data_IF_158860933886
#
_entry.id   IF_158860933886
#
_cell.length_a   1.000
_cell.length_b   1.000
_cell.length_c   1.000
_cell.angle_alpha   90.00
_cell.angle_beta   90.00
_cell.angle_gamma   90.00
#
_symmetry.space_group_name_H-M   'P 1'
#
loop_
_entity.id
_entity.type
_entity.pdbx_description
1 polymer ?
#
# COMPACT_ATOMS: atom_id res chain seq x y z
N UNK A 1 -3.74 -0.95 8.89
CA UNK A 1 -3.03 -0.24 9.30
C UNK A 1 -2.08 0.64 7.70
N UNK A 2 -1.74 -0.32 6.59
CA UNK A 2 -1.13 0.62 5.61
C UNK A 2 -2.33 1.37 4.79
N UNK A 3 -3.53 0.95 4.70
CA UNK A 3 -4.37 2.13 3.94
C UNK A 3 -4.33 3.44 4.63
N UNK A 4 -4.62 3.22 6.05
CA UNK A 4 -4.35 4.80 6.54
C UNK A 4 -3.28 5.50 6.61
N UNK A 5 -2.03 4.80 6.51
CA UNK A 5 -0.55 5.63 6.25
C UNK A 5 -1.22 6.28 5.19
N UNK A 6 -1.14 5.80 4.23
CA UNK A 6 -1.49 6.02 3.05
C UNK A 6 -2.57 6.85 2.67
N UNK A 7 -3.72 7.15 3.27
CA UNK A 7 -4.90 8.46 3.69
C UNK A 7 -5.54 7.84 2.66
N UNK A 8 -5.76 6.32 2.27
CA UNK A 8 -7.16 5.62 1.67
C UNK A 8 -8.17 4.99 2.54
N UNK A 9 -8.01 4.87 3.26
CA UNK A 9 -8.64 4.01 4.44
C UNK A 9 -9.93 4.81 4.83
N UNK A 10 -10.32 6.21 4.62
CA UNK A 10 -11.38 6.50 5.02
C UNK A 10 -11.77 7.45 3.80
N UNK A 11 -11.32 7.18 2.24
CA UNK A 11 -11.70 7.17 0.63
C UNK A 11 -13.03 6.32 0.39
N UNK A 12 -13.76 6.86 -0.36
CA UNK A 12 -15.11 5.74 -0.65
C UNK A 12 -14.91 4.48 -1.21
N UNK A 13 -15.51 3.15 -0.95
CA UNK A 13 -15.34 1.85 -1.45
C UNK A 13 -13.65 1.65 -0.26
N UNK A 14 -13.72 2.30 0.47
CA UNK A 14 -12.70 1.87 1.73
C UNK A 14 -10.84 1.95 0.87
N UNK A 15 -11.27 2.96 0.27
CA UNK A 15 -9.99 3.61 -0.64
C UNK A 15 -9.70 2.64 -2.05
N UNK A 16 -10.20 1.65 -2.29
CA UNK A 16 -10.21 0.75 -3.28
C UNK A 16 -10.09 1.00 -4.50
N UNK A 17 -10.52 2.33 -5.04
CA UNK A 17 -10.71 2.93 -6.11
C UNK A 17 -9.70 4.51 -6.06
N UNK A 18 -9.22 4.69 -5.13
CA UNK A 18 -8.27 5.55 -4.86
C UNK A 18 -6.95 6.04 -5.64
N UNK A 19 -7.21 7.21 -6.46
CA UNK A 19 -5.98 7.43 -7.32
C UNK A 19 -5.09 8.57 -6.11
N UNK A 20 -3.61 8.47 -6.11
CA UNK A 20 -2.79 9.49 -5.56
C UNK A 20 -3.30 11.18 -5.75
N UNK A 21 -3.78 11.80 -4.41
CA UNK A 21 -4.08 13.08 -5.06
C UNK A 21 -5.51 13.01 -4.35
N UNK A 22 -6.60 11.55 -4.07
CA UNK A 22 -7.73 11.60 -4.00
C UNK A 22 -8.83 11.39 -4.86
N UNK A 23 -8.43 11.19 -6.36
CA UNK A 23 -9.16 11.32 -7.51
C UNK A 23 -9.79 9.77 -7.53
N UNK A 24 -10.43 9.13 -8.32
CA UNK A 24 -11.22 7.68 -8.34
C UNK A 24 -11.10 7.40 -9.54
N UNK A 25 -11.09 5.80 -10.12
CA UNK A 25 -10.95 5.11 -11.18
C UNK A 25 -12.33 4.12 -11.38
N UNK A 26 -13.01 4.12 -12.51
CA UNK A 26 -13.95 3.53 -12.70
C UNK A 26 -13.94 1.66 -12.87
N UNK A 27 -12.91 1.27 -13.06
CA UNK A 27 -12.95 -0.29 -13.37
C UNK A 27 -11.70 -0.89 -12.95
N UNK A 28 -12.08 -1.91 -12.07
CA UNK A 28 -11.10 -2.75 -11.60
C UNK A 28 -10.09 -3.84 -12.24
N UNK A 29 -10.68 -4.05 -14.18
CA UNK A 29 -10.43 -4.68 -14.55
C UNK A 29 -8.78 -4.66 -14.53
N UNK A 30 -8.18 -3.95 -14.73
CA UNK A 30 -6.42 -3.74 -14.02
C UNK A 30 -6.43 -2.72 -13.65
N UNK A 31 -5.08 -2.41 -12.91
CA UNK A 31 -4.58 -0.94 -12.80
C UNK A 31 -4.66 0.13 -13.30
N UNK A 32 -5.41 1.29 -12.85
CA UNK A 32 -5.57 2.44 -14.10
C UNK A 32 -4.25 2.91 -14.83
N UNK A 33 -3.30 2.60 -14.68
CA UNK A 33 -2.14 3.34 -14.84
C UNK A 33 -2.34 5.25 -15.60
N UNK A 34 -3.34 5.56 -14.44
CA UNK A 34 -3.31 7.19 -14.77
C UNK A 34 -2.19 7.49 -14.04
N UNK A 35 -2.10 8.54 -15.21
CA UNK A 35 -0.41 9.50 -14.79
C UNK A 35 -1.39 11.00 -13.59
N UNK A 36 -1.03 10.83 -12.11
CA UNK A 36 -1.84 12.02 -12.01
C UNK A 36 -0.36 12.92 -11.57
N UNK A 37 -0.56 14.20 -11.92
CA UNK A 37 0.98 15.16 -11.46
C UNK A 37 1.12 15.46 -10.41
N UNK A 38 2.83 15.69 -10.07
CA UNK A 38 2.95 15.94 -8.82
C UNK A 38 4.35 16.95 -8.77
N UNK A 39 4.37 17.88 -8.19
CA UNK A 39 5.15 18.69 -8.78
C UNK A 39 5.48 18.86 -10.18
N UNK A 40 6.94 18.03 -10.58
CA UNK A 40 7.66 18.43 -12.32
C UNK A 40 7.31 17.26 -12.10
N UNK A 41 6.98 16.00 -11.70
CA UNK A 41 6.43 14.53 -12.54
C UNK A 41 5.01 14.38 -11.88
N UNK A 42 5.21 12.76 -12.25
CA UNK A 42 3.52 12.56 -11.82
C UNK A 42 3.95 11.27 -10.96
N UNK A 43 2.50 10.63 -10.14
CA UNK A 43 2.38 9.48 -9.78
C UNK A 43 1.51 8.58 -10.21
N UNK A 44 1.34 7.02 -10.09
CA UNK A 44 0.63 5.77 -10.76
C UNK A 44 -0.18 5.50 -9.76
N UNK A 45 -0.05 6.34 -8.36
CA UNK A 45 -0.46 5.47 -6.93
C UNK A 45 -1.76 5.66 -7.30
N UNK A 46 -2.27 4.06 -6.91
CA UNK A 46 -3.94 3.33 -7.19
C UNK A 46 -3.81 2.80 -5.96
N UNK A 47 -5.61 2.75 -5.89
CA UNK A 47 -6.03 1.83 -4.73
C UNK A 47 -5.77 2.10 -3.93
N UNK A 48 -6.52 0.84 -2.69
CA UNK A 48 -6.42 0.80 -1.53
C UNK A 48 -4.97 1.11 -0.37
N UNK A 49 -3.87 0.57 -1.56
CA UNK A 49 -2.27 0.18 -0.79
C UNK A 49 -1.17 1.09 -1.74
N UNK A 50 -1.63 2.48 -2.38
CA UNK A 50 -1.69 3.27 -3.51
C UNK A 50 -0.30 2.53 -4.35
N UNK A 51 -0.87 1.27 -4.84
CA UNK A 51 0.43 0.35 -5.75
C UNK A 51 0.54 1.21 -7.06
N UNK A 52 2.28 1.43 -7.42
CA UNK A 52 2.31 2.03 -8.71
C UNK A 52 2.02 0.82 -9.59
N UNK A 53 2.11 1.28 -11.13
CA UNK A 53 1.54 0.75 -12.41
C UNK A 53 2.62 0.03 -12.49
N UNK A 54 4.03 0.02 -12.51
CA UNK A 54 5.03 -0.66 -12.61
C UNK A 54 5.42 -1.87 -11.65
N UNK A 55 5.03 -1.50 -10.53
CA UNK A 55 4.86 -2.46 -9.38
C UNK A 55 3.92 -3.54 -9.72
N UNK A 56 2.34 -2.96 -10.15
CA UNK A 56 1.48 -3.75 -10.36
C UNK A 56 1.87 -4.96 -11.34
N UNK A 57 2.46 -4.27 -12.52
CA UNK A 57 2.70 -5.24 -13.32
C UNK A 57 3.77 -6.10 -13.51
N UNK A 58 4.92 -5.92 -12.45
CA UNK A 58 6.14 -6.83 -12.13
C UNK A 58 5.40 -7.90 -11.21
N UNK A 59 4.10 -7.35 -10.32
CA UNK A 59 3.97 -8.53 -9.56
C UNK A 59 2.89 -9.22 -10.43
N UNK A 60 1.98 -8.73 -11.24
CA UNK A 60 1.38 -9.74 -12.47
C UNK A 60 2.23 -10.72 -13.23
N UNK A 61 3.51 -10.41 -13.53
CA UNK A 61 4.42 -11.05 -14.62
C UNK A 61 4.98 -11.55 -13.82
N UNK A 62 5.15 -11.71 -12.26
CA UNK A 62 5.59 -12.80 -10.96
C UNK A 62 4.55 -13.78 -10.78
N UNK A 63 3.80 -13.53 -10.59
CA UNK A 63 2.47 -14.24 -10.05
C UNK A 63 1.23 -15.21 -11.13
N UNK A 64 1.32 -14.37 -12.01
CA UNK A 64 0.37 -14.50 -13.34
C UNK A 64 -0.91 -14.02 -12.77
N UNK A 65 -1.79 -14.20 -14.11
CA UNK A 65 -3.40 -13.39 -14.19
C UNK A 65 -4.42 -14.65 -13.15
N UNK A 66 -3.58 -15.67 -12.77
CA UNK A 66 -4.63 -16.55 -11.81
C UNK A 66 -4.62 -16.12 -10.34
N UNK A 67 -3.32 -15.67 -10.05
CA UNK A 67 -3.42 -14.79 -8.42
C UNK A 67 -4.06 -13.30 -8.35
N UNK A 68 -3.50 -12.46 -9.52
CA UNK A 68 -3.74 -11.57 -9.71
C UNK A 68 -4.48 -11.03 -11.33
N UNK A 69 -5.82 -11.48 -11.01
CA UNK A 69 -7.05 -11.31 -12.31
C UNK A 69 -7.34 -10.52 -12.66
N UNK A 70 -7.29 -9.31 -11.94
CA UNK A 70 -7.56 -7.75 -12.08
C UNK A 70 -7.17 -6.74 -10.63
N UNK A 71 -8.01 -6.13 -10.88
CA UNK A 71 -7.46 -4.41 -9.72
C UNK A 71 -8.58 -4.60 -8.72
N UNK A 72 -8.87 -5.37 -8.99
CA UNK A 72 -9.91 -5.32 -7.49
C UNK A 72 -9.73 -5.71 -5.75
N UNK A 73 -10.33 -5.67 -5.07
CA UNK A 73 -10.18 -5.30 -3.38
C UNK A 73 -9.24 -7.05 -3.14
N UNK A 74 -9.82 -8.04 -3.80
CA UNK A 74 -9.07 -8.93 -2.97
C UNK A 74 -7.53 -9.11 -3.88
N UNK A 75 -7.31 -8.95 -5.01
CA UNK A 75 -6.25 -8.72 -6.05
C UNK A 75 -5.26 -7.88 -5.35
N UNK A 76 -5.67 -6.65 -5.38
CA UNK A 76 -5.06 -5.41 -4.10
C UNK A 76 -4.59 -5.79 -2.88
N UNK A 77 -5.25 -6.60 -2.30
CA UNK A 77 -5.01 -7.02 -0.71
C UNK A 77 -4.02 -8.37 -1.12
N UNK A 78 -3.98 -9.28 -2.09
CA UNK A 78 -3.16 -10.46 -2.80
C UNK A 78 -1.74 -9.42 -2.59
N UNK A 79 -1.66 -8.91 -3.24
CA UNK A 79 -0.44 -7.46 -4.19
C UNK A 79 0.70 -7.50 -3.00
N UNK A 80 -0.72 -6.35 -1.63
CA UNK A 80 -0.19 -5.56 -0.82
C UNK A 80 0.60 -6.96 0.18
N UNK A 81 -0.14 -8.15 0.50
CA UNK A 81 0.88 -9.34 0.86
C UNK A 81 2.00 -9.66 0.24
N UNK A 82 2.11 -9.61 -1.31
CA UNK A 82 3.28 -9.94 -1.72
C UNK A 82 4.39 -9.06 -1.63
N UNK A 83 4.10 -8.00 -1.47
CA UNK A 83 4.99 -6.82 -1.03
C UNK A 83 5.70 -6.99 0.43
N UNK A 84 4.66 -7.11 1.15
CA UNK A 84 5.05 -7.72 2.27
C UNK A 84 5.72 -8.58 2.39
N UNK A 85 5.83 -9.97 1.85
CA UNK A 85 6.44 -11.19 1.84
C UNK A 85 7.58 -10.91 1.13
N UNK A 86 7.80 -10.71 -0.24
CA UNK A 86 9.35 -10.04 -0.76
C UNK A 86 10.64 -9.06 0.64
N UNK A 87 9.31 -8.38 1.05
CA UNK A 87 10.21 -7.52 2.03
C UNK A 87 10.43 -8.46 3.33
N UNK A 88 10.17 -9.91 3.46
CA UNK A 88 10.64 -10.58 4.47
C UNK A 88 9.80 -10.24 6.30
N UNK A 89 8.55 -9.81 5.77
CA UNK A 89 8.38 -8.66 6.93
C UNK A 89 6.91 -9.83 7.15
N UNK A 90 6.49 -10.90 6.60
CA UNK A 90 5.17 -11.73 6.98
C UNK A 90 5.27 -12.28 8.68
N UNK A 91 6.48 -12.80 8.83
CA UNK A 91 7.00 -13.41 10.03
C UNK A 91 6.56 -12.07 11.32
N UNK A 92 6.97 -11.03 11.12
CA UNK A 92 6.98 -9.90 12.00
C UNK A 92 5.47 -9.35 12.31
N UNK A 93 5.08 -9.19 10.94
CA UNK A 93 3.30 -9.08 11.37
C UNK A 93 2.20 -9.92 12.01
N UNK A 94 2.76 -10.93 11.67
CA UNK A 94 2.38 -12.46 12.56
C UNK A 94 2.62 -12.45 14.26
N UNK A 95 3.95 -11.56 14.33
CA UNK A 95 4.45 -12.05 15.77
C UNK A 95 4.14 -10.74 15.94
N UNK A 96 3.47 -9.53 15.49
CA UNK A 96 3.23 -8.52 16.51
C UNK A 96 4.20 -7.25 16.29
N UNK A 97 5.53 -7.81 15.84
CA UNK A 97 7.27 -7.28 15.77
C UNK A 97 6.70 -5.91 14.66
N UNK A 98 5.27 -5.30 14.74
CA UNK A 98 5.03 -4.17 14.03
C UNK A 98 5.96 -3.02 13.51
N UNK A 99 7.11 -2.49 13.93
CA UNK A 99 8.20 -1.59 14.14
C UNK A 99 9.41 -2.32 13.32
N UNK A 100 9.97 -3.83 13.50
CA UNK A 100 10.41 -4.08 12.36
C UNK A 100 9.78 -4.22 11.13
N UNK A 101 8.04 -5.23 10.97
CA UNK A 101 7.53 -5.00 9.74
C UNK A 101 7.72 -3.66 9.01
N UNK A 102 7.48 -2.52 9.96
CA UNK A 102 7.40 -1.36 9.18
C UNK A 102 8.97 -1.04 8.39
N UNK A 103 10.04 -1.43 9.14
CA UNK A 103 11.22 -1.00 8.88
C UNK A 103 11.66 -1.85 7.91
N UNK A 104 11.00 -3.00 7.10
CA UNK A 104 11.43 -3.89 6.54
C UNK A 104 10.53 -3.52 5.05
N UNK A 105 9.36 -2.61 5.01
CA UNK A 105 8.37 -2.09 4.36
C UNK A 105 8.65 -0.94 4.01
N UNK A 106 9.30 0.07 4.53
CA UNK A 106 9.27 1.07 4.71
C UNK A 106 10.00 1.50 3.03
N UNK A 107 10.19 1.17 2.39
CA UNK A 107 10.93 1.30 0.93
C UNK A 107 9.63 1.12 -0.34
N UNK A 108 8.79 0.19 -0.02
CA UNK A 108 7.79 0.13 -0.93
C UNK A 108 6.25 1.12 -0.59
N UNK A 109 6.08 1.96 0.44
CA UNK A 109 4.98 2.98 0.77
C UNK A 109 5.75 3.76 1.58
N UNK A 110 5.32 5.22 0.46
CA UNK A 110 6.28 6.41 0.80
C UNK A 110 5.85 7.23 1.96
N UNK A 111 4.72 7.00 2.86
CA UNK A 111 4.01 7.38 3.94
C UNK A 111 4.75 6.72 4.83
N UNK A 112 5.52 5.68 4.52
CA UNK A 112 6.12 5.28 6.20
C UNK A 112 7.14 5.74 6.55
N UNK A 113 7.40 5.94 8.27
CA UNK A 113 8.51 6.35 8.19
C UNK A 113 10.05 5.72 8.37
N UNK A 114 10.83 7.00 7.80
CA UNK A 114 12.14 6.21 6.90
C UNK A 114 11.99 6.08 5.61
N UNK A 115 10.85 5.96 5.08
CA UNK A 115 10.97 6.11 3.57
C UNK A 115 11.65 7.19 3.28
N UNK A 116 11.93 8.56 3.39
CA UNK A 116 12.44 9.53 3.06
C UNK A 116 12.66 9.55 1.40
N UNK A 117 11.48 9.35 0.64
CA UNK A 117 11.00 10.13 -0.90
C UNK A 117 10.64 11.21 -0.38
N UNK A 118 11.83 12.56 -1.30
CA UNK A 118 11.92 13.74 -1.41
C UNK A 118 9.98 14.01 -1.65
N UNK A 119 9.37 15.10 -1.23
CA UNK A 119 8.49 16.10 -1.14
C UNK A 119 6.78 15.22 -0.60
N UNK A 120 7.52 13.85 -0.05
CA UNK A 120 5.81 12.86 0.06
C UNK A 120 6.62 13.25 1.85
N UNK A 121 5.14 13.09 2.36
CA UNK A 121 5.04 13.25 4.24
C UNK A 121 5.11 12.07 4.60
N UNK A 122 5.80 12.16 5.69
CA UNK A 122 5.58 10.32 6.61
C UNK A 122 4.02 10.27 7.49
N UNK A 123 4.18 9.38 8.39
CA UNK A 123 3.38 9.45 8.99
C UNK A 123 4.49 9.04 11.02
N UNK A 124 4.08 9.39 11.95
CA UNK A 124 5.05 8.99 13.05
C UNK A 124 4.52 7.04 13.08
N UNK A 125 5.64 6.54 13.90
CA UNK A 125 5.68 5.09 14.44
C UNK A 125 4.52 5.23 15.31
N UNK A 126 3.78 5.96 16.15
CA UNK A 126 2.72 6.20 16.97
C UNK A 126 1.09 5.95 16.43
N UNK A 127 1.33 6.78 15.00
CA UNK A 127 0.04 6.61 14.29
C UNK A 127 -0.11 5.05 13.68
N UNK A 128 0.99 4.61 12.93
CA UNK A 128 0.58 3.87 12.38
C UNK A 128 0.28 2.34 13.40
N UNK A 129 1.05 2.38 14.72
CA UNK A 129 0.94 1.75 15.88
C UNK A 129 -0.87 1.79 16.35
N UNK A 130 -1.46 2.86 16.54
CA UNK A 130 -2.60 3.13 16.33
C UNK A 130 -3.59 2.18 15.53
N UNK A 131 -3.74 2.76 14.01
CA UNK A 131 -3.81 2.35 13.10
C UNK A 131 -3.51 0.51 12.88
N UNK A 132 -3.43 0.07 13.79
CA UNK A 132 -2.80 -1.45 13.40
C UNK A 132 -3.35 -1.69 14.69
N UNK A 133 -3.42 -1.33 15.93
CA UNK A 133 -4.19 -1.98 17.40
C UNK A 133 -5.96 -1.64 16.22
N UNK A 134 -6.42 -0.69 16.01
CA UNK A 134 -7.46 -0.38 15.74
C UNK A 134 -8.17 -1.69 14.97
N UNK A 135 -7.04 -2.03 13.95
CA UNK A 135 -7.72 -2.63 12.92
C UNK A 135 -7.64 -4.63 13.70
N UNK A 136 -7.47 -4.52 15.09
CA UNK A 136 -7.33 -5.75 15.81
C UNK A 136 -6.43 -6.43 15.92
N UNK A 137 -4.76 -5.23 15.24
CA UNK A 137 -3.42 -5.94 15.40
C UNK A 137 -3.25 -5.75 16.86
N UNK A 138 -2.47 -7.23 17.07
CA UNK A 138 -1.78 -6.78 18.40
C UNK A 138 -0.09 -6.38 18.53
N UNK A 139 0.26 -5.68 18.89
CA UNK A 139 1.77 -5.40 19.14
C UNK A 139 2.20 -6.24 20.58
N UNK A 140 3.58 -6.91 20.16
CA UNK A 140 4.29 -7.66 21.12
C UNK A 140 5.79 -6.59 20.90
N UNK A 141 5.58 -6.78 22.52
CA UNK A 141 6.90 -5.77 23.11
C UNK A 141 8.20 -6.28 22.52
#
# INVERSE_FOLDING_TARGET
>A
MIAAAEGTAGQPDDGYRTLFGYGSFDSFRDHPRIRVPFGRTYSTAAGRYQILARTWDSLVAKLGRSELPDFGPAAQDRAAIELIRERGALADVRSGRLTDAVTKVRKVWASLPGANYSGQGMRSMSYLQAAYVNAGGTITL
#
